data_IF_246226044158
#
_entry.id   IF_246226044158
#
_cell.length_a   1.000
_cell.length_b   1.000
_cell.length_c   1.000
_cell.angle_alpha   90.00
_cell.angle_beta   90.00
_cell.angle_gamma   90.00
#
_symmetry.space_group_name_H-M   'P 1'
#
loop_
_entity.id
_entity.type
_entity.pdbx_description
1 polymer ?
#
# COMPACT_ATOMS: atom_id res chain seq x y z
N UNK A 1 2.02 19.50 19.98
CA UNK A 1 1.60 20.61 19.29
C UNK A 1 1.67 21.92 20.35
N UNK A 2 2.08 22.59 20.34
CA UNK A 2 1.94 23.93 21.54
C UNK A 2 1.21 25.07 20.84
N UNK A 3 0.48 26.06 20.84
CA UNK A 3 0.23 27.42 20.57
C UNK A 3 -1.12 26.77 19.26
N UNK A 4 -1.55 26.23 19.04
CA UNK A 4 -1.70 25.80 17.76
C UNK A 4 -3.38 26.48 17.50
N UNK A 5 -4.30 26.82 18.63
CA UNK A 5 -5.26 27.89 18.71
C UNK A 5 -5.82 29.14 19.38
N UNK A 6 -4.88 28.44 20.52
CA UNK A 6 -4.40 29.63 21.39
C UNK A 6 -3.17 29.47 22.26
N UNK A 7 -2.62 30.95 22.34
CA UNK A 7 -0.99 30.95 23.19
C UNK A 7 -1.20 30.02 24.79
N UNK A 8 -0.42 29.41 24.99
CA UNK A 8 -0.29 28.44 25.93
C UNK A 8 -0.80 27.01 25.53
N UNK A 9 -1.33 26.71 24.87
CA UNK A 9 -2.12 25.54 24.62
C UNK A 9 -1.07 24.62 24.09
N UNK A 10 -1.98 23.34 24.34
CA UNK A 10 -1.22 22.09 24.29
C UNK A 10 -2.03 21.06 23.60
N UNK A 11 -1.77 20.29 22.29
CA UNK A 11 -2.68 19.18 21.82
C UNK A 11 -1.45 18.28 20.78
N UNK A 12 -2.22 17.39 21.40
CA UNK A 12 -2.00 15.87 20.93
C UNK A 12 -2.31 15.82 19.57
N UNK A 13 -1.71 15.35 18.52
CA UNK A 13 -1.86 14.68 16.97
C UNK A 13 -2.37 13.03 17.03
N UNK A 14 -3.46 12.80 17.31
CA UNK A 14 -3.76 11.12 17.18
C UNK A 14 -3.33 10.93 15.99
N UNK A 15 -3.59 11.50 14.52
CA UNK A 15 -3.58 11.13 13.27
C UNK A 15 -4.64 10.31 12.97
N UNK A 16 -6.30 10.52 13.56
CA UNK A 16 -7.02 9.58 13.46
C UNK A 16 -8.00 11.00 12.49
N UNK A 17 -8.66 10.32 11.50
CA UNK A 17 -9.57 11.55 10.78
C UNK A 17 -10.96 11.27 11.54
N UNK A 18 -11.84 11.94 12.20
CA UNK A 18 -13.29 11.86 12.83
C UNK A 18 -13.57 12.62 12.14
N UNK A 19 -15.10 11.90 11.88
CA UNK A 19 -16.56 12.99 11.36
C UNK A 19 -17.43 13.08 13.12
N UNK A 20 -17.82 14.17 13.03
CA UNK A 20 -18.91 14.06 14.01
C UNK A 20 -20.28 14.47 13.84
N UNK A 21 -21.10 14.13 13.95
CA UNK A 21 -22.46 14.29 14.12
C UNK A 21 -23.11 15.70 14.38
N UNK A 22 -24.56 15.94 14.21
CA UNK A 22 -25.27 16.73 14.88
C UNK A 22 -25.48 16.27 16.37
N UNK A 23 -26.07 15.05 16.40
CA UNK A 23 -25.74 14.98 18.14
C UNK A 23 -24.32 14.90 19.10
N UNK A 24 -23.86 14.84 18.26
CA UNK A 24 -21.94 15.21 19.35
C UNK A 24 -21.16 13.69 19.06
N UNK A 25 -21.43 12.68 18.65
CA UNK A 25 -20.83 11.67 18.23
C UNK A 25 -19.77 11.59 17.36
N UNK A 26 -18.67 11.07 17.73
CA UNK A 26 -17.79 10.79 16.91
C UNK A 26 -17.38 9.76 16.19
N UNK A 27 -17.01 9.53 15.20
CA UNK A 27 -17.05 8.50 14.31
C UNK A 27 -15.42 8.40 13.54
N UNK A 28 -15.17 7.10 13.69
CA UNK A 28 -13.86 7.63 13.27
C UNK A 28 -13.90 7.10 11.47
N UNK A 29 -12.84 7.68 10.47
CA UNK A 29 -13.54 7.77 9.38
C UNK A 29 -11.88 7.38 8.60
N UNK A 30 -11.01 7.82 9.72
CA UNK A 30 -9.43 7.25 8.62
C UNK A 30 -8.77 7.08 9.55
N UNK A 31 -7.24 6.84 8.81
CA UNK A 31 -6.01 7.58 9.63
C UNK A 31 -5.33 8.59 9.32
N UNK A 32 -4.87 9.48 9.05
CA UNK A 32 -3.90 10.42 8.69
C UNK A 32 -2.54 9.73 8.21
N UNK A 33 -2.31 9.27 6.65
CA UNK A 33 -0.83 9.02 6.55
C UNK A 33 -1.04 7.63 6.12
N UNK A 34 -2.55 6.70 6.24
CA UNK A 34 -3.19 5.58 5.55
C UNK A 34 -3.80 5.76 4.33
N UNK A 35 -3.40 6.61 3.29
CA UNK A 35 -3.67 6.96 2.37
C UNK A 35 -2.73 7.10 1.08
N UNK A 36 -2.99 6.92 0.27
CA UNK A 36 -1.96 7.80 -0.68
C UNK A 36 -2.33 8.20 -2.08
N UNK A 37 -1.74 9.72 -2.76
CA UNK A 37 -2.76 9.55 -4.12
C UNK A 37 -1.75 9.30 -5.08
N UNK A 38 -2.69 8.67 -6.33
CA UNK A 38 -2.12 8.16 -7.31
C UNK A 38 -2.98 8.56 -8.55
N UNK A 39 -2.51 9.02 -9.31
CA UNK A 39 -2.86 9.51 -10.77
C UNK A 39 -4.43 10.73 -10.57
N UNK A 40 -4.29 11.33 -9.58
CA UNK A 40 -5.06 11.97 -9.31
C UNK A 40 -6.20 11.66 -8.46
N UNK A 41 -5.97 10.23 -7.72
CA UNK A 41 -7.19 9.46 -6.72
C UNK A 41 -6.48 9.14 -6.10
N UNK A 42 -7.41 9.31 -4.28
CA UNK A 42 -7.22 9.10 -3.30
C UNK A 42 -7.29 7.57 -3.37
N UNK A 43 -6.31 6.70 -2.38
CA UNK A 43 -6.55 5.31 -2.46
C UNK A 43 -6.87 5.05 -0.55
N UNK A 44 -7.23 4.56 0.00
CA UNK A 44 -7.40 3.90 1.76
C UNK A 44 -7.11 3.14 1.16
N UNK A 45 -5.27 2.75 2.34
CA UNK A 45 -4.87 1.99 1.88
C UNK A 45 -5.31 0.67 2.88
N UNK A 46 -6.05 1.10 4.04
CA UNK A 46 -6.87 -0.33 4.51
C UNK A 46 -7.46 -1.13 4.04
N UNK A 47 -8.46 -0.30 3.16
CA UNK A 47 -9.78 -0.98 1.86
C UNK A 47 -9.00 -1.31 1.11
N UNK A 48 -8.06 -1.34 0.82
CA UNK A 48 -7.29 -2.40 -0.52
C UNK A 48 -6.93 -3.42 0.03
N UNK A 49 -6.32 -3.20 1.28
CA UNK A 49 -5.41 -4.23 1.85
C UNK A 49 -6.68 -5.37 2.32
N UNK A 50 -7.37 -4.75 3.14
CA UNK A 50 -8.62 -5.84 3.50
C UNK A 50 -9.12 -6.33 2.34
N UNK A 51 -9.38 -5.91 1.49
CA UNK A 51 -9.92 -6.59 0.50
C UNK A 51 -9.24 -7.46 -0.61
N UNK A 52 -7.69 -7.25 -0.65
CA UNK A 52 -6.33 -8.04 -0.91
C UNK A 52 -6.39 -9.48 0.01
N UNK A 53 -6.90 -9.19 1.14
CA UNK A 53 -6.56 -10.26 1.98
C UNK A 53 -7.93 -11.22 1.61
N UNK A 54 -8.45 -11.45 1.08
CA UNK A 54 -9.50 -12.05 0.37
C UNK A 54 -9.15 -13.01 -0.37
N UNK A 55 -8.00 -12.64 -1.18
CA UNK A 55 -7.27 -13.55 -2.26
C UNK A 55 -6.95 -14.54 -1.87
N UNK A 56 -6.93 -15.72 -3.24
CA UNK A 56 -6.32 -16.95 -3.19
C UNK A 56 -4.92 -17.27 -2.69
N UNK A 57 -4.33 -17.66 -1.37
CA UNK A 57 -3.37 -17.66 -0.94
C UNK A 57 -2.99 -16.72 0.27
N UNK A 58 -3.76 -16.13 0.28
CA UNK A 58 -2.82 -14.46 0.65
C UNK A 58 -4.04 -14.96 2.37
N UNK A 59 -2.27 -14.53 3.51
CA UNK A 59 -3.06 -14.83 4.77
C UNK A 59 -2.95 -13.42 4.83
N UNK A 60 -1.76 -12.19 4.94
CA UNK A 60 -2.08 -10.76 5.56
C UNK A 60 -1.91 -9.92 4.34
N UNK A 61 -2.12 -8.60 3.76
CA UNK A 61 -1.56 -7.77 2.92
C UNK A 61 -1.60 -6.57 3.90
N UNK A 62 -0.50 -5.78 3.79
CA UNK A 62 -0.47 -4.04 3.91
C UNK A 62 -0.32 -3.30 2.77
N UNK A 63 -0.68 -2.09 2.76
CA UNK A 63 -0.32 -1.83 1.05
C UNK A 63 -0.03 -0.01 1.91
N UNK A 64 0.78 0.27 0.85
CA UNK A 64 1.35 1.97 1.27
C UNK A 64 1.65 2.31 -0.47
N UNK A 65 2.07 3.48 -0.14
CA UNK A 65 2.14 4.67 -1.48
C UNK A 65 3.59 4.68 -1.63
N UNK A 66 4.10 3.98 -2.42
CA UNK A 66 5.79 4.43 -2.39
C UNK A 66 6.06 5.22 -3.96
N UNK A 67 7.31 6.10 -4.20
CA UNK A 67 7.43 7.10 -4.83
C UNK A 67 8.18 6.66 -5.79
N UNK A 68 7.53 7.16 -7.09
CA UNK A 68 8.18 6.39 -8.79
C UNK A 68 8.93 7.56 -9.42
N UNK A 69 9.62 7.69 -9.86
CA UNK A 69 9.82 9.06 -11.14
C UNK A 69 9.37 9.27 -11.56
N UNK A 70 9.19 9.98 -12.59
CA UNK A 70 8.86 10.68 -13.34
C UNK A 70 6.64 10.76 -13.44
N UNK A 71 6.44 10.39 -12.05
CA UNK A 71 5.16 10.49 -11.87
C UNK A 71 4.33 10.91 -10.43
N UNK A 72 3.53 11.89 -10.74
CA UNK A 72 3.05 12.70 -9.73
C UNK A 72 2.23 11.67 -9.08
N UNK A 73 2.23 11.41 -7.41
CA UNK A 73 1.63 11.25 -6.31
C UNK A 73 2.83 9.55 -6.03
N UNK A 74 1.94 8.76 -5.53
CA UNK A 74 2.70 7.66 -5.25
C UNK A 74 1.99 6.34 -5.16
N UNK A 75 2.57 5.17 -6.16
CA UNK A 75 2.17 4.03 -6.61
C UNK A 75 2.13 3.15 -5.88
N UNK A 76 1.08 2.46 -5.69
CA UNK A 76 0.54 1.48 -4.50
C UNK A 76 1.65 0.53 -4.75
N UNK A 77 1.72 -0.46 -3.05
CA UNK A 77 2.51 -1.25 -3.05
C UNK A 77 2.03 -2.21 -1.84
N UNK A 78 2.01 -3.25 -2.41
CA UNK A 78 1.14 -4.31 -1.62
C UNK A 78 2.18 -5.36 -0.50
N UNK A 79 2.70 -5.95 0.26
CA UNK A 79 3.36 -6.09 1.14
C UNK A 79 2.57 -7.36 1.69
N UNK A 80 2.75 -8.47 1.29
CA UNK A 80 1.87 -10.08 1.19
C UNK A 80 2.76 -11.09 2.04
N UNK A 81 1.62 -11.67 3.03
CA UNK A 81 1.65 -13.27 3.46
C UNK A 81 1.24 -14.16 2.71
N UNK A 82 2.22 -14.98 1.84
CA UNK A 82 1.03 -16.19 1.76
C UNK A 82 0.96 -16.85 2.90
N UNK A 83 -0.30 -17.60 2.54
CA UNK A 83 -0.88 -18.74 3.89
C UNK A 83 0.37 -20.19 3.87
N UNK A 84 0.73 -20.98 4.49
CA UNK A 84 1.22 -21.53 4.96
C UNK A 84 1.22 -22.98 3.21
N UNK A 85 2.67 -23.40 2.85
CA UNK A 85 2.74 -23.98 1.75
C UNK A 85 1.70 -23.66 0.69
N UNK A 86 1.41 -22.74 0.27
CA UNK A 86 0.80 -21.68 -0.76
C UNK A 86 1.63 -21.23 -1.95
N UNK A 87 1.97 -21.03 -3.10
CA UNK A 87 3.00 -19.81 -3.95
C UNK A 87 2.24 -18.81 -4.09
N UNK A 88 2.72 -17.66 -4.86
CA UNK A 88 2.20 -16.36 -5.14
C UNK A 88 1.70 -17.37 -6.46
N UNK A 89 0.68 -16.75 -6.71
CA UNK A 89 -0.29 -17.00 -8.49
C UNK A 89 -0.40 -15.45 -8.34
N UNK A 90 0.36 -15.15 -9.79
CA UNK A 90 -0.15 -13.41 -10.17
C UNK A 90 -1.21 -13.44 -11.27
N UNK A 91 -1.73 -14.20 -11.49
CA UNK A 91 -2.69 -14.22 -12.31
C UNK A 91 -3.80 -14.05 -11.60
N UNK A 92 -4.18 -14.79 -10.84
CA UNK A 92 -5.01 -15.02 -9.16
C UNK A 92 -5.35 -13.89 -8.56
N UNK A 93 -4.07 -13.35 -8.41
CA UNK A 93 -4.01 -12.42 -7.41
C UNK A 93 -4.63 -10.84 -8.43
N UNK A 94 -4.04 -11.08 -9.39
CA UNK A 94 -4.46 -9.59 -10.71
C UNK A 94 -6.02 -9.61 -10.71
N UNK A 95 -6.47 -11.07 -11.21
CA UNK A 95 -7.84 -11.03 -11.38
C UNK A 95 -8.69 -10.70 -10.12
N UNK A 96 -8.53 -11.18 -8.77
CA UNK A 96 -8.73 -10.86 -7.44
C UNK A 96 -9.05 -9.53 -7.31
N UNK A 97 -7.80 -8.78 -7.54
CA UNK A 97 -7.80 -7.30 -8.06
C UNK A 97 -8.82 -6.60 -8.56
N UNK A 98 -8.62 -7.23 -9.70
CA UNK A 98 -9.66 -6.67 -10.56
C UNK A 98 -11.65 -6.32 -10.32
N UNK A 99 -11.36 -7.24 -9.90
CA UNK A 99 -13.15 -7.99 -9.77
C UNK A 99 -13.18 -7.22 -8.80
N UNK A 100 -12.33 -6.87 -7.64
CA UNK A 100 -12.52 -5.73 -6.20
C UNK A 100 -12.44 -4.16 -6.26
N UNK A 101 -11.69 -3.95 -6.69
CA UNK A 101 -10.79 -2.66 -6.84
C UNK A 101 -10.66 -2.41 -8.43
N UNK A 102 -11.05 -0.92 -8.03
CA UNK A 102 -10.94 0.02 -9.12
C UNK A 102 -9.28 0.16 -9.56
N UNK A 103 -9.11 0.56 -11.07
CA UNK A 103 -7.96 0.37 -11.64
C UNK A 103 -6.75 1.27 -10.99
N UNK A 104 -6.84 2.40 -10.33
CA UNK A 104 -5.86 3.37 -9.77
C UNK A 104 -5.86 2.45 -8.28
N UNK A 105 -6.45 1.65 -7.76
CA UNK A 105 -5.79 1.51 -6.57
C UNK A 105 -5.79 0.11 -6.14
N UNK A 106 -5.39 -0.59 -7.33
CA UNK A 106 -4.70 -2.12 -7.57
C UNK A 106 -3.23 -1.84 -7.62
N UNK A 107 -2.32 -2.63 -6.80
CA UNK A 107 -1.55 -2.56 -5.98
C UNK A 107 -0.40 -2.60 -7.56
N UNK A 108 0.43 -1.21 -8.28
CA UNK A 108 1.55 -1.52 -8.89
C UNK A 108 2.51 -2.38 -8.58
N UNK A 109 2.70 -2.84 -7.52
CA UNK A 109 3.94 -3.49 -7.03
C UNK A 109 3.19 -4.35 -5.87
N UNK A 110 3.92 -5.60 -5.65
CA UNK A 110 3.83 -6.67 -4.91
C UNK A 110 5.09 -7.15 -4.00
N UNK A 111 5.20 -7.60 -2.83
CA UNK A 111 6.42 -8.18 -2.09
C UNK A 111 5.78 -8.72 -1.00
N UNK A 112 6.31 -9.85 -1.63
CA UNK A 112 6.24 -11.06 -0.68
C UNK A 112 7.07 -11.50 0.50
N UNK A 113 6.53 -11.26 1.88
CA UNK A 113 7.47 -10.70 2.98
C UNK A 113 6.97 -12.22 3.67
N UNK A 114 8.00 -12.67 4.79
CA UNK A 114 7.84 -13.90 5.38
C UNK A 114 6.75 -13.76 6.45
N UNK A 115 6.15 -12.73 6.93
CA UNK A 115 5.50 -12.44 8.10
C UNK A 115 5.36 -10.91 8.20
N UNK A 116 4.38 -10.36 8.77
CA UNK A 116 3.99 -9.24 8.85
C UNK A 116 4.73 -9.12 10.28
N UNK A 117 5.29 -8.11 10.39
CA UNK A 117 6.34 -7.85 11.99
C UNK A 117 5.53 -7.02 12.50
N UNK A 118 4.44 -7.20 13.27
CA UNK A 118 3.57 -6.23 14.23
C UNK A 118 4.59 -5.69 15.46
N UNK A 119 5.16 -4.87 15.76
CA UNK A 119 5.85 -4.50 16.82
C UNK A 119 4.64 -4.74 17.93
N UNK A 120 4.42 -4.56 19.04
CA UNK A 120 3.50 -4.42 20.30
C UNK A 120 2.51 -3.36 20.09
N UNK A 121 3.05 -2.48 19.43
CA UNK A 121 1.97 -1.64 19.73
C UNK A 121 1.24 -1.07 18.07
N UNK A 122 0.94 -2.18 17.53
CA UNK A 122 0.49 -2.05 16.00
C UNK A 122 0.74 -0.48 14.93
N UNK A 123 2.12 0.21 15.48
CA UNK A 123 2.30 0.60 14.99
C UNK A 123 3.98 0.81 14.30
N UNK A 124 4.06 1.27 13.27
CA UNK A 124 5.25 1.46 12.42
C UNK A 124 6.33 0.38 11.96
N UNK A 125 5.77 -0.14 10.60
CA UNK A 125 6.42 -0.71 9.61
C UNK A 125 6.42 -0.30 8.40
N UNK A 126 4.67 0.51 7.89
CA UNK A 126 4.32 0.87 7.25
C UNK A 126 5.29 2.51 6.31
N UNK A 127 6.09 2.59 7.57
CA UNK A 127 6.85 3.69 6.96
C UNK A 127 8.14 3.32 6.55
N UNK A 128 8.89 1.82 7.14
CA UNK A 128 10.22 1.41 7.13
C UNK A 128 10.08 0.59 5.70
N UNK A 129 9.03 -0.43 5.39
CA UNK A 129 8.29 -0.82 3.91
C UNK A 129 8.40 0.14 2.92
N UNK A 130 7.59 1.39 3.06
CA UNK A 130 7.30 2.39 2.20
C UNK A 130 9.18 2.94 2.38
N UNK A 131 10.01 3.52 2.92
CA UNK A 131 11.38 4.20 2.74
C UNK A 131 12.28 3.01 2.36
N UNK A 132 12.20 1.53 1.96
CA UNK A 132 12.53 0.40 1.49
C UNK A 132 12.07 0.81 -0.25
N UNK A 133 10.90 0.89 -0.33
CA UNK A 133 10.48 1.24 -1.92
C UNK A 133 10.32 -0.30 -2.49
N UNK A 134 10.30 0.11 -3.48
CA UNK A 134 10.17 -1.51 -4.15
C UNK A 134 11.69 -1.75 -5.52
N UNK A 135 12.70 -1.23 -4.75
CA UNK A 135 13.97 -1.65 -5.41
C UNK A 135 14.53 -2.62 -5.16
N UNK A 136 14.59 -3.72 -5.82
CA UNK A 136 15.12 -4.88 -6.11
C UNK A 136 16.57 -5.19 -5.86
N UNK A 137 17.63 -3.89 -5.84
CA UNK A 137 18.63 -4.13 -5.20
C UNK A 137 19.38 -3.95 -3.40
N UNK A 138 17.93 -3.47 -2.86
CA UNK A 138 17.92 -3.07 -1.48
C UNK A 138 17.08 -3.86 -1.06
N UNK A 139 16.27 -4.30 -1.75
CA UNK A 139 14.97 -5.78 -0.85
C UNK A 139 15.65 -7.09 -1.57
N UNK A 140 16.24 -7.81 -0.44
CA UNK A 140 16.26 -9.35 -0.37
C UNK A 140 14.14 -10.27 -1.02
N UNK A 141 13.59 -10.10 -0.31
CA UNK A 141 12.04 -10.30 -0.84
C UNK A 141 11.84 -10.37 -1.75
N UNK A 142 10.86 -11.44 -2.30
CA UNK A 142 10.55 -11.69 -3.62
C UNK A 142 9.58 -10.48 -3.95
N UNK A 143 9.88 -9.24 -5.14
CA UNK A 143 9.35 -8.40 -5.61
C UNK A 143 8.16 -8.87 -6.99
N UNK A 144 6.97 -8.41 -7.00
CA UNK A 144 6.20 -8.36 -8.52
C UNK A 144 5.84 -7.14 -8.80
N UNK A 145 5.47 -7.09 -10.31
CA UNK A 145 5.03 -5.52 -10.62
C UNK A 145 3.73 -6.31 -11.35
N UNK A 146 2.83 -5.47 -11.38
CA UNK A 146 1.45 -5.50 -12.51
C UNK A 146 2.12 -5.60 -13.58
N UNK A 147 1.68 -6.27 -14.97
CA UNK A 147 1.62 -6.35 -15.83
C UNK A 147 -0.16 -5.63 -16.37
N UNK A 148 -0.84 -5.25 -16.86
CA UNK A 148 -2.04 -5.06 -17.33
C UNK A 148 -2.63 -5.56 -18.66
N UNK A 149 -1.45 -5.56 -19.78
CA UNK A 149 -1.43 -6.75 -21.05
C UNK A 149 -1.54 -8.01 -20.97
N UNK A 150 -0.31 -8.38 -20.19
CA UNK A 150 -0.34 -9.96 -19.35
C UNK A 150 -1.84 -10.56 -18.74
N UNK A 151 -2.21 -9.19 -17.48
CA UNK A 151 -3.05 -9.48 -16.63
C UNK A 151 -2.52 -10.66 -15.41
N UNK A 152 -1.47 -10.24 -15.00
CA UNK A 152 -0.78 -11.14 -13.83
C UNK A 152 0.43 -9.80 -13.35
N UNK A 153 0.88 -10.59 -12.34
CA UNK A 153 1.98 -9.83 -11.64
C UNK A 153 3.44 -10.69 -12.47
N UNK A 154 4.49 -9.79 -12.28
CA UNK A 154 5.41 -10.53 -12.90
C UNK A 154 6.35 -10.38 -11.70
N UNK A 155 7.68 -11.57 -11.77
CA UNK A 155 8.85 -11.25 -11.03
C UNK A 155 9.34 -10.08 -11.20
N UNK A 156 9.73 -9.07 -10.22
CA UNK A 156 10.16 -7.31 -10.68
C UNK A 156 12.10 -7.69 -10.85
N UNK A 157 12.50 -7.61 -11.74
CA UNK A 157 13.91 -7.69 -12.04
C UNK A 157 14.50 -5.97 -12.37
N UNK A 158 15.49 -6.90 -11.81
CA UNK A 158 16.87 -5.20 -12.37
C UNK A 158 16.53 -4.54 -13.86
N UNK A 159 16.44 -6.19 -14.93
CA UNK A 159 15.54 -4.84 -16.06
C UNK A 159 14.29 -4.14 -16.34
N UNK A 160 13.37 -4.90 -15.70
CA UNK A 160 12.05 -3.79 -14.97
C UNK A 160 11.87 -2.70 -14.48
N UNK A 161 12.89 -2.49 -13.40
CA UNK A 161 13.33 -1.59 -12.56
C UNK A 161 13.85 -0.04 -13.70
N UNK A 162 14.83 -0.23 -14.40
CA UNK A 162 14.95 0.43 -15.42
C UNK A 162 13.84 0.96 -16.60
N UNK A 163 13.25 0.12 -16.99
CA UNK A 163 11.54 0.37 -17.72
C UNK A 163 10.88 1.15 -16.89
N UNK A 164 10.82 1.14 -15.41
CA UNK A 164 9.96 1.68 -14.28
C UNK A 164 10.55 3.17 -14.21
N UNK A 165 11.44 3.13 -13.58
CA UNK A 165 12.58 4.32 -13.71
C UNK A 165 12.78 5.55 -14.89
N UNK A 166 12.77 5.08 -16.01
CA UNK A 166 12.81 5.72 -17.41
C UNK A 166 10.94 5.82 -17.84
N UNK A 167 10.31 5.06 -17.08
CA UNK A 167 8.79 5.77 -17.66
C UNK A 167 8.23 4.78 -19.05
N UNK A 168 9.12 3.90 -19.72
CA UNK A 168 8.45 3.08 -20.64
C UNK A 168 7.57 1.91 -20.43
N UNK A 169 7.67 1.70 -19.14
CA UNK A 169 6.29 1.11 -18.60
C UNK A 169 5.66 1.56 -17.99
N UNK A 170 4.15 1.82 -18.21
CA UNK A 170 3.25 2.12 -17.26
C UNK A 170 2.51 1.62 -16.61
N UNK A 171 2.61 2.36 -15.15
CA UNK A 171 2.16 1.64 -14.15
C UNK A 171 0.50 2.19 -13.75
#
# INVERSE_FOLDING_TARGET
MRDAFAAGDAWFRTGDLLRRDADGYYYFVDRLGDTFRWKGENVATQEVADLLNTAPGVSETSVYGVVVPGTEGRAGMAAVVLREGEGFDGRAFYAHGERHLPGYARPAFVRLVREMDVTGTLKQRKLALAAEGYDPARIADPLFVRDDTARTYLPFTRALLDEVATGRRRL
#
